data_IF_646139476488
#
_entry.id   IF_646139476488
#
_cell.length_a   1.000
_cell.length_b   1.000
_cell.length_c   1.000
_cell.angle_alpha   90.00
_cell.angle_beta   90.00
_cell.angle_gamma   90.00
#
_symmetry.space_group_name_H-M   'P 1'
#
loop_
_entity.id
_entity.type
_entity.pdbx_description
1 polymer ?
#
# COMPACT_ATOMS: atom_id res chain seq x y z
N UNK A 1 -5.58 30.81 23.85
CA UNK A 1 -7.03 31.11 24.68
C UNK A 1 -6.60 29.11 25.44
N UNK A 2 -6.55 28.64 26.89
CA UNK A 2 -7.44 27.50 27.28
C UNK A 2 -7.26 26.31 27.00
N UNK A 3 -6.70 25.31 27.71
CA UNK A 3 -6.68 25.05 29.23
C UNK A 3 -5.71 23.77 29.19
N UNK A 4 -5.19 23.65 29.99
CA UNK A 4 -4.60 22.29 30.48
C UNK A 4 -5.88 21.85 31.32
N UNK A 5 -5.85 20.57 31.08
CA UNK A 5 -6.26 19.11 31.99
C UNK A 5 -5.84 18.23 32.49
N UNK A 6 -5.86 18.00 33.69
CA UNK A 6 -4.93 17.01 34.15
C UNK A 6 -5.82 15.63 34.84
N UNK A 7 -5.53 14.78 34.18
CA UNK A 7 -5.65 13.41 35.16
C UNK A 7 -4.69 12.68 35.81
N UNK A 8 -4.26 12.44 37.19
CA UNK A 8 -3.56 11.60 37.99
C UNK A 8 -4.30 10.58 38.14
N UNK A 9 -3.68 9.24 38.69
CA UNK A 9 -3.96 8.40 38.71
C UNK A 9 -2.75 7.51 39.76
N UNK A 10 -3.28 7.42 40.73
CA UNK A 10 -2.52 6.68 42.01
C UNK A 10 -1.57 5.71 42.01
N UNK A 11 -0.22 5.67 42.84
CA UNK A 11 -0.11 4.90 43.60
C UNK A 11 0.67 4.90 44.99
N UNK A 12 -0.11 4.97 45.68
CA UNK A 12 0.46 5.51 47.18
C UNK A 12 1.84 4.86 47.51
N UNK A 13 2.72 5.37 48.35
CA UNK A 13 3.41 4.43 49.04
C UNK A 13 3.80 5.58 50.48
N UNK A 14 3.26 5.35 51.34
CA UNK A 14 3.25 5.75 52.81
C UNK A 14 4.28 5.56 53.63
N UNK A 15 5.30 6.74 53.68
CA UNK A 15 6.13 7.24 54.66
C UNK A 15 5.69 7.06 56.25
N UNK A 16 5.69 6.32 56.87
CA UNK A 16 5.94 5.86 58.11
C UNK A 16 7.18 6.31 58.87
N UNK A 17 7.31 8.08 60.11
CA UNK A 17 8.71 7.97 60.48
C UNK A 17 7.95 7.32 61.76
N UNK A 18 8.84 6.52 61.97
CA UNK A 18 8.91 6.01 63.63
C UNK A 18 9.53 6.42 64.34
N UNK A 19 9.35 6.94 65.80
CA UNK A 19 9.78 7.65 66.93
C UNK A 19 10.74 7.33 67.52
N UNK A 20 12.36 7.79 67.72
CA UNK A 20 13.06 7.30 68.89
C UNK A 20 12.34 7.91 70.06
N UNK A 21 12.22 6.73 71.04
CA UNK A 21 12.24 6.70 72.41
C UNK A 21 13.49 7.14 73.55
N UNK A 22 13.67 8.76 73.57
CA UNK A 22 14.59 9.06 74.78
C UNK A 22 14.28 8.42 75.61
N UNK A 23 14.82 7.25 76.52
CA UNK A 23 14.24 7.20 78.07
C UNK A 23 15.74 7.77 78.94
N UNK A 24 15.70 8.82 79.32
CA UNK A 24 16.44 9.24 80.09
C UNK A 24 16.62 7.93 81.65
N UNK A 25 17.48 7.65 81.94
CA UNK A 25 17.87 6.62 83.61
C UNK A 25 18.52 8.22 84.07
N UNK A 26 17.16 8.42 85.32
CA UNK A 26 17.19 8.76 86.71
C UNK A 26 18.64 8.73 87.09
N UNK A 27 19.03 9.73 87.96
CA UNK A 27 19.79 10.02 88.50
C UNK A 27 18.99 9.54 90.20
N UNK A 28 19.68 8.61 90.95
CA UNK A 28 20.22 8.24 92.08
C UNK A 28 20.72 6.95 92.47
N UNK A 29 21.04 7.39 93.12
CA UNK A 29 22.25 6.18 94.32
C UNK A 29 23.07 5.13 93.24
N UNK A 30 24.42 5.13 93.67
CA UNK A 30 25.02 4.72 94.81
C UNK A 30 26.56 5.29 94.56
N UNK A 31 27.30 5.81 95.49
CA UNK A 31 28.26 6.53 95.81
C UNK A 31 28.46 6.71 97.74
N UNK A 32 28.02 5.35 98.55
CA UNK A 32 28.83 5.61 99.11
C UNK A 32 29.27 4.16 99.70
N UNK A 33 30.38 3.82 99.11
CA UNK A 33 31.67 2.81 100.49
C UNK A 33 32.92 3.04 99.64
N UNK A 34 34.01 4.16 100.55
CA UNK A 34 35.16 4.15 100.29
C UNK A 34 35.44 3.12 101.08
N UNK A 35 35.78 1.26 100.56
CA UNK A 35 36.13 0.25 100.72
C UNK A 35 37.19 -0.47 100.46
N UNK A 36 38.49 -0.16 100.75
CA UNK A 36 39.66 -0.70 100.68
C UNK A 36 39.25 -2.24 100.76
N UNK A 37 38.69 -2.64 99.35
CA UNK A 37 38.98 -4.42 99.26
C UNK A 37 39.99 -4.43 98.57
N UNK A 38 40.91 -5.24 99.60
CA UNK A 38 42.34 -5.98 98.84
C UNK A 38 41.49 -7.36 98.46
N UNK A 39 41.33 -7.12 96.95
CA UNK A 39 41.12 -8.56 96.35
C UNK A 39 41.96 -9.44 96.62
N UNK A 40 41.25 -10.68 97.27
CA UNK A 40 42.33 -11.83 97.23
C UNK A 40 42.08 -11.96 96.07
N UNK A 41 43.36 -11.45 95.21
CA UNK A 41 43.74 -12.31 94.03
C UNK A 41 44.01 -13.61 93.99
N UNK A 42 43.10 -14.75 93.76
CA UNK A 42 43.71 -16.34 93.64
C UNK A 42 44.81 -16.15 92.74
N UNK A 43 44.95 -15.29 91.34
CA UNK A 43 46.08 -15.49 90.49
C UNK A 43 46.74 -13.98 90.71
N UNK A 44 47.85 -14.10 89.95
CA UNK A 44 49.02 -13.23 90.15
C UNK A 44 48.66 -11.83 89.39
N UNK A 45 48.76 -10.71 89.25
CA UNK A 45 48.47 -9.42 88.87
C UNK A 45 48.96 -9.79 87.50
N UNK A 46 50.09 -10.16 87.36
CA UNK A 46 50.47 -10.54 85.93
C UNK A 46 49.24 -12.19 85.18
N UNK A 47 49.13 -13.00 86.09
CA UNK A 47 48.27 -13.71 85.12
C UNK A 47 46.85 -13.16 84.78
N UNK A 48 46.23 -12.36 85.46
CA UNK A 48 45.34 -11.39 85.66
C UNK A 48 45.23 -10.48 84.03
N UNK A 49 46.54 -10.01 83.91
CA UNK A 49 46.59 -9.04 82.88
C UNK A 49 47.12 -10.13 81.68
N UNK A 50 47.66 -11.17 81.99
CA UNK A 50 47.88 -12.35 80.72
C UNK A 50 46.53 -12.63 80.16
N UNK A 51 44.98 -13.06 81.29
CA UNK A 51 44.08 -13.36 80.36
C UNK A 51 43.22 -12.35 80.16
N UNK A 52 43.43 -11.02 80.42
CA UNK A 52 42.97 -10.25 79.72
C UNK A 52 43.44 -9.99 78.46
N UNK A 53 44.71 -10.13 78.11
CA UNK A 53 45.53 -9.62 76.69
C UNK A 53 44.73 -11.11 75.60
N UNK A 54 43.90 -12.38 76.34
CA UNK A 54 43.57 -13.24 76.12
C UNK A 54 42.05 -12.84 75.82
N UNK A 55 41.64 -12.22 76.17
CA UNK A 55 39.95 -11.64 76.09
C UNK A 55 40.35 -10.90 74.95
N UNK A 56 40.96 -9.77 75.00
CA UNK A 56 41.05 -9.10 74.18
C UNK A 56 41.79 -9.64 72.67
N UNK A 57 42.69 -10.40 72.33
CA UNK A 57 43.03 -10.92 71.60
C UNK A 57 41.61 -12.14 70.64
N UNK A 58 40.94 -12.50 71.46
CA UNK A 58 39.18 -13.68 71.63
C UNK A 58 38.39 -12.03 70.94
N UNK A 59 37.95 -10.92 71.85
CA UNK A 59 37.11 -10.26 70.91
C UNK A 59 37.68 -9.96 69.53
N UNK A 60 39.42 -9.18 69.52
CA UNK A 60 39.62 -9.12 68.11
C UNK A 60 39.53 -9.82 67.23
N UNK A 61 39.69 -11.38 67.41
CA UNK A 61 39.79 -12.08 66.48
C UNK A 61 38.25 -12.53 66.21
N UNK A 62 36.92 -12.24 66.95
CA UNK A 62 35.67 -12.42 66.50
C UNK A 62 35.34 -11.05 65.99
N UNK A 63 35.67 -10.03 65.70
CA UNK A 63 35.34 -8.75 65.11
C UNK A 63 35.89 -8.96 63.95
N UNK A 64 37.34 -9.74 63.42
CA UNK A 64 37.98 -9.79 62.49
C UNK A 64 37.17 -11.16 61.70
N UNK A 65 36.96 -12.27 62.34
CA UNK A 65 35.55 -13.09 61.33
C UNK A 65 34.42 -12.48 61.36
N UNK A 66 33.96 -12.18 61.79
CA UNK A 66 32.80 -11.17 61.34
C UNK A 66 33.07 -9.94 60.45
N UNK A 67 34.00 -9.58 60.18
CA UNK A 67 33.98 -8.55 59.42
C UNK A 67 34.32 -9.80 57.92
N UNK A 68 34.98 -10.84 58.16
CA UNK A 68 35.47 -11.42 56.77
C UNK A 68 33.78 -12.26 56.54
N UNK A 69 33.09 -12.53 57.49
CA UNK A 69 31.82 -12.58 57.25
C UNK A 69 31.15 -11.93 56.12
N UNK A 70 30.76 -10.61 57.14
CA UNK A 70 29.98 -9.62 56.38
C UNK A 70 30.23 -9.23 54.52
N UNK A 71 31.94 -9.47 54.30
CA UNK A 71 32.72 -8.97 53.72
C UNK A 71 32.23 -10.28 52.41
N UNK A 72 32.36 -11.42 52.57
CA UNK A 72 32.42 -12.55 51.83
C UNK A 72 30.65 -12.82 51.25
N UNK A 73 29.36 -12.43 52.38
CA UNK A 73 27.88 -11.93 52.02
C UNK A 73 27.99 -11.01 51.07
N UNK A 74 28.54 -9.83 51.31
CA UNK A 74 28.14 -8.75 50.32
C UNK A 74 28.83 -9.15 49.15
N UNK A 75 29.79 -9.72 48.82
CA UNK A 75 30.57 -10.14 47.53
C UNK A 75 29.16 -10.90 46.60
N UNK A 76 29.08 -12.14 47.95
CA UNK A 76 28.10 -12.92 47.08
C UNK A 76 26.87 -12.43 46.61
N UNK A 77 26.23 -11.63 47.55
CA UNK A 77 24.53 -10.81 47.21
C UNK A 77 25.30 -9.22 46.11
N UNK A 78 26.12 -9.35 45.65
CA UNK A 78 27.11 -8.38 45.05
C UNK A 78 26.82 -9.05 43.25
N UNK A 79 27.40 -10.09 43.50
CA UNK A 79 27.25 -10.97 42.50
C UNK A 79 25.93 -11.60 41.77
N UNK A 80 25.05 -11.77 42.78
CA UNK A 80 23.85 -11.92 42.63
C UNK A 80 22.94 -10.97 41.77
N UNK A 81 23.22 -9.93 42.78
CA UNK A 81 22.27 -8.69 41.99
C UNK A 81 22.74 -8.40 40.68
N UNK A 82 23.99 -8.02 40.73
CA UNK A 82 24.70 -7.97 39.19
C UNK A 82 24.08 -9.16 38.32
N UNK A 83 24.26 -10.13 38.07
CA UNK A 83 23.46 -11.01 37.84
C UNK A 83 22.14 -11.04 37.30
N UNK A 84 21.37 -10.66 38.12
CA UNK A 84 19.97 -10.62 38.19
C UNK A 84 19.85 -9.18 37.31
N UNK A 85 20.21 -7.86 37.75
CA UNK A 85 20.14 -6.79 36.78
C UNK A 85 20.53 -7.44 35.29
N UNK A 86 21.76 -7.93 34.96
CA UNK A 86 21.93 -8.26 33.45
C UNK A 86 20.98 -8.90 33.05
N UNK A 87 20.62 -9.83 33.57
CA UNK A 87 19.47 -10.82 33.03
C UNK A 87 18.18 -10.00 32.85
N UNK A 88 17.98 -9.23 33.75
CA UNK A 88 16.46 -8.51 33.20
C UNK A 88 16.49 -7.56 32.07
N UNK A 89 18.00 -6.54 32.48
CA UNK A 89 18.27 -6.07 31.18
C UNK A 89 18.13 -6.75 29.94
N UNK A 90 18.90 -7.47 29.79
CA UNK A 90 19.13 -8.63 28.25
C UNK A 90 17.47 -8.94 27.97
N UNK A 91 16.67 -9.64 28.37
CA UNK A 91 15.32 -10.06 28.56
C UNK A 91 14.55 -8.67 27.86
N UNK A 92 14.79 -7.65 28.78
CA UNK A 92 13.77 -6.46 28.33
C UNK A 92 14.71 -6.53 26.51
N UNK A 93 15.79 -5.66 26.51
CA UNK A 93 16.56 -5.76 24.87
C UNK A 93 16.22 -6.74 24.00
N UNK A 94 16.04 -8.28 24.62
CA UNK A 94 15.99 -9.34 23.63
C UNK A 94 14.41 -9.07 23.47
N UNK A 95 13.51 -8.81 24.04
CA UNK A 95 11.49 -8.25 23.58
C UNK A 95 11.49 -7.50 22.34
N UNK A 96 12.46 -5.92 22.47
CA UNK A 96 12.39 -4.88 22.14
C UNK A 96 13.25 -5.15 20.55
N UNK A 97 13.97 -5.81 20.56
CA UNK A 97 14.78 -6.15 19.59
C UNK A 97 14.09 -6.98 18.82
N UNK A 98 13.55 -7.91 19.46
CA UNK A 98 12.49 -9.12 18.68
C UNK A 98 11.14 -8.69 17.96
N UNK A 99 10.63 -7.13 18.59
CA UNK A 99 9.51 -6.11 18.26
C UNK A 99 10.29 -6.11 16.86
N UNK A 100 11.17 -5.22 17.04
CA UNK A 100 12.13 -4.41 15.83
C UNK A 100 12.28 -5.11 14.51
N UNK A 101 12.67 -6.42 15.10
CA UNK A 101 13.14 -6.64 13.84
C UNK A 101 11.59 -8.04 13.04
N UNK A 102 10.60 -7.93 13.83
CA UNK A 102 9.27 -8.46 12.97
C UNK A 102 8.86 -7.42 12.14
N UNK A 103 9.10 -6.14 12.84
CA UNK A 103 8.66 -5.04 12.46
C UNK A 103 8.75 -4.82 10.72
N UNK A 104 10.57 -4.69 11.01
CA UNK A 104 11.05 -4.30 9.86
C UNK A 104 11.52 -5.80 8.67
N UNK A 105 11.01 -7.02 9.29
CA UNK A 105 11.03 -8.18 8.10
C UNK A 105 9.51 -8.10 7.19
N UNK A 106 8.23 -7.67 8.23
CA UNK A 106 7.11 -7.17 7.77
C UNK A 106 7.26 -6.11 6.56
N UNK A 107 8.00 -4.83 7.01
CA UNK A 107 8.43 -3.58 6.13
C UNK A 107 8.68 -3.75 4.97
N UNK A 108 10.00 -5.31 5.25
CA UNK A 108 10.65 -5.30 3.59
C UNK A 108 10.01 -6.24 2.60
N UNK A 109 8.88 -6.75 3.47
CA UNK A 109 7.74 -7.79 2.84
C UNK A 109 6.68 -7.04 1.75
N UNK A 110 5.99 -6.08 2.49
CA UNK A 110 5.40 -4.99 2.01
C UNK A 110 6.07 -4.28 0.83
N UNK A 111 6.98 -3.53 1.24
CA UNK A 111 7.75 -2.92 0.05
C UNK A 111 8.45 -3.65 -1.19
N UNK A 112 8.63 -5.42 -0.96
CA UNK A 112 8.68 -6.37 -2.06
C UNK A 112 7.51 -6.56 -2.92
N UNK A 113 6.03 -6.72 -2.35
CA UNK A 113 5.53 -6.68 -2.51
C UNK A 113 4.51 -5.85 -3.37
N UNK A 114 4.91 -4.42 -2.63
CA UNK A 114 4.47 -2.96 -3.43
C UNK A 114 5.15 -2.95 -4.89
N UNK A 115 6.62 -3.27 -4.67
CA UNK A 115 7.47 -3.16 -5.43
C UNK A 115 7.34 -4.05 -6.75
N UNK A 116 6.63 -5.80 -6.51
CA UNK A 116 6.46 -6.32 -7.73
C UNK A 116 5.26 -6.01 -8.44
N UNK A 117 3.91 -5.35 -7.37
CA UNK A 117 2.82 -5.11 -8.08
C UNK A 117 2.98 -3.96 -9.27
N UNK A 118 3.91 -2.67 -8.88
CA UNK A 118 4.13 -1.75 -9.37
C UNK A 118 5.07 -2.27 -10.84
N UNK A 119 6.02 -3.22 -10.68
CA UNK A 119 6.35 -3.48 -11.71
C UNK A 119 5.27 -4.07 -12.92
N UNK A 120 4.17 -4.65 -12.61
CA UNK A 120 3.27 -5.74 -12.97
C UNK A 120 2.58 -4.36 -13.72
N UNK A 121 2.21 -3.50 -12.72
CA UNK A 121 1.68 -2.32 -13.27
C UNK A 121 2.18 -1.77 -14.87
N UNK A 122 3.32 -1.76 -14.85
CA UNK A 122 4.60 -0.47 -15.72
C UNK A 122 4.61 -1.22 -17.20
N UNK A 123 4.53 -2.78 -16.53
CA UNK A 123 4.71 -3.92 -18.10
C UNK A 123 3.09 -3.66 -18.38
N UNK A 124 2.04 -3.87 -17.51
CA UNK A 124 0.80 -3.55 -18.20
C UNK A 124 0.15 -2.58 -18.75
N UNK A 125 0.89 -1.22 -18.56
CA UNK A 125 0.09 0.11 -18.74
C UNK A 125 1.17 0.61 -20.47
N UNK A 126 2.71 -0.40 -20.33
CA UNK A 126 3.37 -0.43 -21.54
C UNK A 126 3.27 -1.76 -22.74
N UNK A 127 2.17 -2.63 -22.44
CA UNK A 127 1.52 -2.92 -23.16
C UNK A 127 0.21 -2.21 -23.60
N UNK A 128 -0.29 -1.95 -23.15
CA UNK A 128 -1.80 -1.01 -23.70
C UNK A 128 -1.36 0.08 -24.21
N UNK A 129 0.16 0.97 -23.83
CA UNK A 129 0.46 1.85 -24.48
C UNK A 129 0.90 1.51 -26.02
N UNK A 130 1.36 0.37 -26.18
CA UNK A 130 1.98 -0.25 -27.54
C UNK A 130 0.22 -0.45 -28.82
N UNK A 131 -0.38 -0.87 -27.94
CA UNK A 131 -1.78 -1.08 -28.43
C UNK A 131 -2.15 0.30 -28.77
N UNK A 132 -2.60 1.14 -27.91
CA UNK A 132 -2.94 2.48 -28.53
C UNK A 132 -2.77 3.15 -29.48
N UNK A 133 -0.97 2.94 -29.39
CA UNK A 133 -0.61 3.69 -30.47
C UNK A 133 -0.72 3.03 -31.62
N UNK A 134 -0.79 1.67 -31.82
CA UNK A 134 -0.75 0.69 -32.77
C UNK A 134 -2.35 1.20 -33.72
N UNK A 135 -3.27 1.20 -32.80
CA UNK A 135 -4.57 1.83 -33.18
C UNK A 135 -4.80 3.10 -33.99
N UNK A 136 -3.62 4.17 -33.01
CA UNK A 136 -3.78 5.27 -33.58
C UNK A 136 -2.88 5.70 -34.65
N UNK A 137 -2.17 4.73 -35.07
CA UNK A 137 -1.41 4.81 -36.38
C UNK A 137 -2.69 4.40 -37.24
N UNK A 138 -3.09 3.20 -37.25
CA UNK A 138 -4.31 2.94 -37.96
C UNK A 138 -5.66 3.50 -37.93
N UNK A 139 -5.64 4.70 -37.31
CA UNK A 139 -6.48 5.83 -37.63
C UNK A 139 -5.83 7.13 -38.50
N UNK A 140 -4.62 7.11 -38.57
CA UNK A 140 -3.86 7.96 -39.38
C UNK A 140 -3.55 7.44 -40.33
N UNK A 141 -3.69 5.73 -40.88
CA UNK A 141 -3.13 5.26 -42.23
C UNK A 141 -5.09 5.28 -42.73
N UNK A 142 -6.30 5.67 -42.15
CA UNK A 142 -7.69 5.29 -42.58
C UNK A 142 -7.85 6.52 -42.84
N UNK A 143 -7.73 7.97 -42.03
CA UNK A 143 -7.80 8.89 -42.52
C UNK A 143 -6.85 9.51 -44.01
N UNK A 144 -6.53 8.77 -44.38
CA UNK A 144 -5.33 9.31 -45.62
C UNK A 144 -5.87 8.52 -46.66
N UNK A 145 -7.01 7.68 -46.56
CA UNK A 145 -7.73 7.27 -47.53
C UNK A 145 -8.36 7.72 -48.53
N UNK A 146 -9.46 8.57 -48.01
CA UNK A 146 -10.19 9.66 -48.16
C UNK A 146 -9.39 10.52 -49.61
N UNK A 147 -8.62 10.93 -49.65
CA UNK A 147 -7.39 11.81 -49.76
C UNK A 147 -6.40 11.04 -51.29
N UNK A 148 -6.25 9.44 -51.45
CA UNK A 148 -5.44 9.37 -51.89
C UNK A 148 -5.91 8.93 -53.35
N UNK A 149 -6.99 7.85 -53.11
CA UNK A 149 -7.57 7.75 -54.52
C UNK A 149 -9.33 7.80 -54.28
N UNK A 150 -9.47 8.95 -55.23
CA UNK A 150 -11.30 9.24 -55.18
C UNK A 150 -12.13 8.62 -56.11
N UNK A 151 -11.14 7.65 -56.92
CA UNK A 151 -12.43 6.20 -57.31
C UNK A 151 -12.49 5.53 -56.77
N UNK A 152 -11.48 4.90 -55.69
CA UNK A 152 -11.79 3.86 -54.46
C UNK A 152 -12.55 3.74 -53.34
N UNK A 153 -12.59 5.39 -52.87
CA UNK A 153 -13.36 6.05 -52.13
C UNK A 153 -14.75 6.32 -52.43
N UNK A 154 -14.80 6.61 -53.72
CA UNK A 154 -16.59 6.15 -53.84
C UNK A 154 -16.84 5.08 -54.08
N UNK A 155 -16.67 4.02 -54.63
CA UNK A 155 -16.51 3.04 -54.60
C UNK A 155 -17.04 2.23 -52.78
N UNK A 156 -16.06 2.44 -52.26
CA UNK A 156 -16.32 2.26 -50.59
C UNK A 156 -17.47 3.09 -50.11
N UNK A 157 -17.84 4.52 -50.45
CA UNK A 157 -19.19 4.77 -49.61
C UNK A 157 -20.12 4.80 -50.00
N UNK A 158 -20.44 4.02 -51.65
CA UNK A 158 -21.12 3.05 -52.32
C UNK A 158 -21.90 2.13 -51.43
N UNK A 159 -20.80 1.50 -51.36
CA UNK A 159 -20.81 -0.05 -49.85
C UNK A 159 -21.13 0.16 -48.85
N UNK A 160 -20.66 1.76 -48.27
CA UNK A 160 -21.27 2.02 -46.94
C UNK A 160 -22.59 2.32 -47.07
N UNK A 161 -23.33 3.05 -48.24
CA UNK A 161 -24.22 3.46 -48.02
C UNK A 161 -25.53 2.55 -48.27
N UNK A 162 -25.12 1.10 -49.49
CA UNK A 162 -25.46 0.08 -49.84
C UNK A 162 -26.35 -0.40 -47.91
N UNK A 163 -24.77 -0.80 -47.63
CA UNK A 163 -24.87 -1.17 -46.30
C UNK A 163 -26.38 -0.64 -45.24
N UNK A 164 -26.15 0.83 -44.99
CA UNK A 164 -27.02 1.08 -44.12
C UNK A 164 -28.79 1.09 -44.79
N UNK A 165 -28.62 0.62 -46.33
CA UNK A 165 -29.63 0.91 -46.65
C UNK A 165 -30.55 -0.35 -46.66
N UNK A 166 -29.64 -1.81 -46.34
CA UNK A 166 -30.25 -2.63 -45.83
C UNK A 166 -30.18 -3.20 -44.77
N UNK A 167 -29.80 -2.42 -43.73
CA UNK A 167 -29.96 -2.68 -42.38
C UNK A 167 -31.38 -1.92 -41.90
N UNK A 168 -31.68 -0.39 -42.68
CA UNK A 168 -32.65 0.19 -42.45
C UNK A 168 -34.14 -0.29 -43.14
N UNK A 169 -33.96 -0.71 -44.41
CA UNK A 169 -35.17 -1.66 -44.68
C UNK A 169 -36.48 -0.45 -45.13
N UNK A 170 -36.17 0.58 -45.25
CA UNK A 170 -37.38 2.33 -45.04
C UNK A 170 -37.33 2.67 -46.55
N UNK A 171 -38.36 3.35 -47.03
CA UNK A 171 -38.53 3.94 -48.30
C UNK A 171 -37.85 5.15 -48.22
N UNK A 172 -37.41 5.81 -47.20
CA UNK A 172 -36.97 7.35 -47.19
C UNK A 172 -36.31 7.68 -46.14
N UNK A 173 -34.95 7.75 -46.54
CA UNK A 173 -33.30 7.32 -46.16
C UNK A 173 -32.64 9.11 -46.29
N UNK A 174 -32.42 9.52 -44.73
CA UNK A 174 -31.37 10.69 -45.01
C UNK A 174 -30.01 10.54 -44.91
N UNK A 175 -29.34 10.75 -45.66
CA UNK A 175 -27.53 10.64 -45.55
C UNK A 175 -26.91 12.20 -45.38
N UNK A 176 -26.51 11.85 -44.17
CA UNK A 176 -24.91 12.73 -43.85
C UNK A 176 -23.68 12.57 -44.18
N UNK A 177 -22.58 13.79 -44.67
CA UNK A 177 -21.63 13.15 -44.98
C UNK A 177 -20.80 14.58 -44.91
N UNK A 178 -19.28 14.33 -45.06
CA UNK A 178 -18.58 15.13 -44.96
C UNK A 178 -19.30 16.75 -46.60
N UNK A 179 -19.16 18.16 -45.64
CA UNK A 179 -18.85 18.69 -46.89
C UNK A 179 -18.17 18.46 -48.24
N UNK A 180 -16.33 18.51 -47.92
CA UNK A 180 -16.03 17.90 -49.03
C UNK A 180 -16.76 16.52 -50.14
N UNK A 181 -17.12 15.69 -49.24
CA UNK A 181 -17.67 14.31 -49.79
C UNK A 181 -18.78 14.73 -50.68
N UNK A 182 -19.24 15.76 -50.69
CA UNK A 182 -21.01 15.79 -51.00
C UNK A 182 -20.94 15.28 -52.62
N UNK A 183 -20.11 16.12 -53.76
CA UNK A 183 -20.36 15.53 -55.01
C UNK A 183 -19.91 14.23 -54.96
N UNK A 184 -18.97 13.36 -54.33
CA UNK A 184 -18.65 12.36 -54.26
C UNK A 184 -20.38 11.23 -53.71
N UNK A 185 -20.74 11.85 -52.20
CA UNK A 185 -21.49 11.08 -52.22
C UNK A 185 -22.92 10.80 -52.96
N UNK A 186 -23.30 11.98 -53.75
CA UNK A 186 -24.43 11.66 -54.54
C UNK A 186 -24.29 11.04 -55.39
N UNK A 187 -22.73 10.83 -55.94
CA UNK A 187 -23.19 9.99 -57.33
C UNK A 187 -22.86 8.52 -56.52
N UNK A 188 -22.55 8.04 -55.34
CA UNK A 188 -22.00 6.73 -54.56
C UNK A 188 -23.55 6.51 -54.26
N UNK A 189 -24.72 7.79 -53.87
CA UNK A 189 -26.18 7.07 -53.50
C UNK A 189 -27.02 6.61 -54.76
N UNK A 190 -26.44 7.61 -55.79
CA UNK A 190 -27.21 6.93 -57.06
C UNK A 190 -26.99 5.91 -57.70
N UNK A 191 -25.31 5.45 -57.78
CA UNK A 191 -25.36 3.72 -57.64
C UNK A 191 -25.72 2.94 -56.43
N UNK A 192 -25.79 3.31 -55.88
CA UNK A 192 -26.80 2.49 -54.11
C UNK A 192 -27.80 2.14 -54.46
N UNK A 193 -28.40 3.24 -54.88
CA UNK A 193 -29.93 3.04 -55.09
C UNK A 193 -30.30 1.84 -55.92
N UNK A 194 -29.35 1.83 -57.33
CA UNK A 194 -29.66 1.23 -58.37
C UNK A 194 -29.74 -0.28 -57.74
N UNK A 195 -28.38 -0.66 -57.00
CA UNK A 195 -28.18 -1.82 -56.82
C UNK A 195 -28.83 -2.40 -55.45
N UNK A 196 -29.80 -1.82 -54.56
CA UNK A 196 -30.41 -1.91 -54.06
C UNK A 196 -31.97 -2.51 -54.37
N UNK A 197 -32.46 -1.69 -55.03
CA UNK A 197 -33.61 -2.23 -56.31
C UNK A 197 -33.42 -2.78 -57.33
N UNK A 198 -32.31 -3.78 -57.82
CA UNK A 198 -32.08 -5.00 -58.05
C UNK A 198 -31.90 -5.98 -57.15
N UNK A 199 -31.24 -5.66 -55.76
CA UNK A 199 -31.44 -6.73 -54.73
C UNK A 199 -32.45 -7.32 -54.06
N UNK A 200 -33.30 -6.11 -53.60
CA UNK A 200 -34.38 -5.77 -52.85
C UNK A 200 -36.18 -6.33 -53.62
N UNK A 201 -35.50 -5.18 -54.57
CA UNK A 201 -37.16 -5.16 -55.70
C UNK A 201 -37.60 -4.12 -55.07
N UNK A 202 -37.07 -3.23 -54.34
CA UNK A 202 -37.89 -1.98 -53.44
C UNK A 202 -37.61 -0.69 -53.22
N UNK A 203 -38.19 0.28 -53.95
CA UNK A 203 -37.62 1.80 -54.12
C UNK A 203 -37.47 2.22 -53.21
N UNK A 204 -36.05 3.08 -52.96
CA UNK A 204 -36.01 3.85 -51.88
C UNK A 204 -35.46 5.69 -52.07
N UNK A 205 -35.77 6.08 -51.64
CA UNK A 205 -35.88 7.66 -51.90
C UNK A 205 -34.71 7.94 -50.84
N UNK A 206 -33.53 8.49 -51.41
CA UNK A 206 -32.32 8.22 -50.51
C UNK A 206 -32.10 10.36 -50.67
N UNK A 207 -32.59 11.06 -49.62
CA UNK A 207 -32.19 12.12 -49.95
C UNK A 207 -30.71 12.77 -48.78
N UNK A 208 -29.69 13.65 -49.45
CA UNK A 208 -28.51 14.42 -48.75
C UNK A 208 -29.17 14.68 -47.74
N UNK A 209 -28.66 14.69 -46.79
CA UNK A 209 -28.75 16.35 -45.64
C UNK A 209 -27.63 17.14 -45.81
N UNK A 210 -27.64 18.25 -46.05
CA UNK A 210 -26.56 19.41 -46.36
C UNK A 210 -26.87 20.18 -44.79
N UNK A 211 -27.54 20.03 -43.97
CA UNK A 211 -27.88 21.01 -42.80
C UNK A 211 -27.49 20.48 -41.81
N UNK A 212 -27.11 19.25 -41.71
CA UNK A 212 -26.27 18.86 -41.02
C UNK A 212 -25.29 17.81 -41.01
N UNK A 213 -24.28 18.49 -41.56
CA UNK A 213 -22.91 17.90 -42.26
C UNK A 213 -22.29 17.08 -41.16
N UNK A 214 -20.96 16.46 -41.60
CA UNK A 214 -20.15 15.70 -40.13
C UNK A 214 -19.22 16.65 -40.15
N UNK A 215 -17.95 16.74 -39.11
CA UNK A 215 -17.19 17.17 -39.00
C UNK A 215 -15.84 17.36 -39.64
N UNK A 216 -15.36 18.66 -40.61
CA UNK A 216 -14.21 18.42 -41.52
C UNK A 216 -13.28 17.89 -41.13
N UNK A 217 -13.09 17.28 -39.62
CA UNK A 217 -11.77 16.73 -39.27
C UNK A 217 -12.41 15.66 -38.87
N UNK A 218 -13.32 15.01 -39.47
CA UNK A 218 -13.57 13.60 -39.82
C UNK A 218 -13.09 12.65 -40.65
N UNK A 219 -12.28 11.32 -40.96
CA UNK A 219 -12.37 10.32 -41.60
C UNK A 219 -12.59 10.08 -43.01
N UNK A 220 -14.17 10.75 -42.98
CA UNK A 220 -15.24 10.50 -44.01
C UNK A 220 -15.94 9.55 -43.59
N UNK A 221 -16.48 9.09 -44.19
CA UNK A 221 -17.95 7.92 -44.21
C UNK A 221 -19.54 8.95 -44.20
N UNK A 222 -20.28 8.12 -43.70
CA UNK A 222 -21.46 8.20 -43.97
C UNK A 222 -22.27 8.03 -42.97
N UNK A 223 -23.17 8.74 -42.54
CA UNK A 223 -24.17 8.97 -41.36
C UNK A 223 -25.37 8.52 -42.03
N UNK A 224 -26.60 7.45 -41.81
CA UNK A 224 -27.48 7.27 -42.13
C UNK A 224 -28.89 7.15 -41.59
N UNK A 225 -29.44 8.32 -41.57
CA UNK A 225 -30.90 8.56 -40.65
C UNK A 225 -32.29 7.81 -41.46
N UNK A 226 -33.25 7.07 -40.30
CA UNK A 226 -34.14 6.65 -41.14
C UNK A 226 -35.25 6.62 -40.01
N UNK A 227 -36.70 6.29 -40.02
CA UNK A 227 -37.50 6.55 -38.99
C UNK A 227 -37.83 7.82 -38.66
N UNK A 228 -37.88 8.34 -39.67
CA UNK A 228 -38.25 10.35 -39.65
C UNK A 228 -37.25 10.76 -38.40
N UNK A 229 -36.04 10.47 -38.56
CA UNK A 229 -34.88 11.50 -38.06
C UNK A 229 -34.54 10.33 -36.31
N UNK A 230 -35.35 9.26 -35.99
CA UNK A 230 -34.95 8.54 -35.08
C UNK A 230 -34.27 7.44 -34.97
N UNK A 231 -33.79 7.00 -36.21
CA UNK A 231 -32.84 5.67 -35.81
C UNK A 231 -31.36 6.57 -36.76
N UNK A 232 -30.87 6.14 -35.99
CA UNK A 232 -29.20 6.70 -37.02
C UNK A 232 -28.56 5.81 -36.94
N UNK A 233 -27.61 5.35 -38.12
CA UNK A 233 -26.92 4.32 -38.29
C UNK A 233 -25.27 5.38 -38.28
N UNK A 234 -24.87 4.90 -37.81
CA UNK A 234 -22.86 5.68 -37.81
C UNK A 234 -22.55 4.26 -38.68
N UNK A 235 -22.05 4.98 -39.58
CA UNK A 235 -21.30 4.58 -41.14
C UNK A 235 -19.92 4.71 -41.74
N UNK A 236 -19.23 5.75 -40.51
CA UNK A 236 -18.15 6.15 -40.43
C UNK A 236 -16.91 5.10 -40.32
N UNK A 237 -15.55 5.89 -41.10
CA UNK A 237 -14.54 5.18 -40.91
C UNK A 237 -14.18 4.79 -39.80
N UNK A 238 -14.30 5.97 -38.88
CA UNK A 238 -14.00 6.16 -37.00
C UNK A 238 -14.53 5.12 -36.31
N UNK A 239 -16.27 4.71 -36.50
CA UNK A 239 -16.88 4.17 -35.83
C UNK A 239 -16.73 2.76 -36.42
N UNK A 240 -16.44 2.36 -37.81
CA UNK A 240 -16.02 0.96 -37.73
C UNK A 240 -14.73 0.64 -37.63
N UNK A 241 -13.91 1.57 -37.09
CA UNK A 241 -12.14 1.21 -37.11
C UNK A 241 -12.62 0.69 -35.26
N UNK A 242 -13.20 1.92 -34.55
CA UNK A 242 -13.67 1.42 -33.21
C UNK A 242 -14.05 0.18 -33.03
N UNK A 243 -15.47 0.01 -33.78
CA UNK A 243 -16.07 -1.27 -33.46
C UNK A 243 -14.88 -2.81 -33.56
N UNK A 244 -14.58 -2.59 -34.67
CA UNK A 244 -13.28 -3.35 -35.16
C UNK A 244 -12.17 -3.68 -33.89
N UNK A 245 -11.80 -2.51 -33.32
CA UNK A 245 -10.86 -2.37 -32.11
C UNK A 245 -10.83 -3.22 -31.26
N UNK A 246 -12.39 -3.02 -31.06
CA UNK A 246 -13.17 -3.90 -29.69
C UNK A 246 -12.74 -5.51 -30.19
N UNK A 247 -13.06 -5.67 -30.76
CA UNK A 247 -13.47 -7.37 -31.55
C UNK A 247 -12.50 -8.18 -32.09
N UNK A 248 -11.26 -6.83 -32.25
CA UNK A 248 -9.53 -7.59 -32.62
C UNK A 248 -8.88 -7.35 -31.60
N UNK A 249 -9.10 -6.88 -30.63
CA UNK A 249 -8.33 -6.71 -29.61
C UNK A 249 -7.60 -8.32 -29.23
N UNK A 250 -8.93 -9.27 -28.84
CA UNK A 250 -8.44 -10.37 -28.36
C UNK A 250 -7.24 -10.89 -29.69
N UNK A 251 -7.69 -10.90 -30.89
CA UNK A 251 -6.30 -11.63 -31.93
C UNK A 251 -5.15 -10.56 -31.98
N UNK A 252 -5.19 -9.52 -31.86
CA UNK A 252 -4.05 -8.48 -32.04
C UNK A 252 -3.15 -8.84 -30.63
N UNK A 253 -3.71 -8.85 -29.57
CA UNK A 253 -3.12 -8.90 -28.06
C UNK A 253 -2.09 -10.38 -28.32
N UNK A 254 -3.03 -11.40 -28.71
CA UNK A 254 -2.54 -12.67 -29.03
C UNK A 254 -1.46 -12.99 -29.83
N UNK A 255 -1.82 -12.01 -31.02
CA UNK A 255 -0.59 -11.84 -32.07
C UNK A 255 0.87 -11.47 -31.63
N UNK A 256 0.74 -10.17 -30.81
CA UNK A 256 1.71 -9.15 -29.91
C UNK A 256 2.26 -9.70 -29.14
N UNK A 257 1.19 -10.41 -27.98
CA UNK A 257 2.37 -11.04 -26.89
C UNK A 257 2.26 -12.60 -26.71
N UNK A 258 1.72 -13.30 -27.76
CA UNK A 258 1.50 -14.69 -27.77
C UNK A 258 0.75 -15.02 -26.88
N UNK A 259 0.37 -16.57 -27.17
CA UNK A 259 -0.77 -17.21 -27.31
C UNK A 259 -0.82 -17.37 -25.28
N UNK A 260 -1.83 -17.51 -24.33
CA UNK A 260 -1.61 -17.69 -22.95
C UNK A 260 -1.44 -19.31 -22.89
N UNK A 261 0.07 -19.57 -22.56
CA UNK A 261 -0.04 -21.03 -21.76
C UNK A 261 -1.19 -21.90 -21.16
N UNK A 262 -1.81 -21.15 -20.18
CA UNK A 262 -2.51 -21.70 -19.04
C UNK A 262 -3.97 -21.44 -20.63
N UNK A 263 -4.15 -21.12 -21.06
CA UNK A 263 -5.61 -21.58 -21.92
C UNK A 263 -5.22 -22.78 -22.12
N UNK A 264 -5.80 -23.91 -21.75
CA UNK A 264 -6.84 -25.31 -21.98
C UNK A 264 -7.96 -25.32 -23.06
N UNK A 265 -8.51 -24.38 -23.23
CA UNK A 265 -9.51 -24.35 -24.48
C UNK A 265 -10.26 -23.42 -25.19
N UNK A 266 -10.80 -22.80 -26.19
CA UNK A 266 -11.11 -22.30 -26.80
C UNK A 266 -12.52 -22.23 -27.47
N UNK A 267 -13.60 -22.84 -26.48
CA UNK A 267 -15.40 -22.81 -26.80
C UNK A 267 -15.92 -22.00 -25.93
#
# INVERSE_FOLDING_TARGET
MRNAKATQSELSWTQHPFPFPHVIPSQRAIQQCTTKMSQSHALSDDQVAGELRKMTAFIKQEALEKAREIQLKADEEFAIEKSKLVRQETAAIDTLYEKKFKQAAMSQQITRSTLANKTRLRVLGGRQELLDELFQNAREKVSKVAADDQKKYQAMLKGLVLEGLYYLNEDNVAIRSRKKDFGITKKAIEEATKEYKDNVGSEVTVTLDESEPLPEGSAGGVFIVGGQGKIEINNTFEERLRLLEIDALPAVRETLFGKNQNRKFSD
#
